data_IF_321007554513
#
_entry.id   IF_321007554513
#
_cell.length_a   1.000
_cell.length_b   1.000
_cell.length_c   1.000
_cell.angle_alpha   90.00
_cell.angle_beta   90.00
_cell.angle_gamma   90.00
#
_symmetry.space_group_name_H-M   'P 1'
#
loop_
_entity.id
_entity.type
_entity.pdbx_description
1 polymer ?
#
# COMPACT_ATOMS: atom_id res chain seq x y z
N UNK A 1 10.98 -5.58 1.13
CA UNK A 1 10.67 -4.99 1.41
C UNK A 1 9.20 -6.13 2.02
N UNK A 2 8.17 -5.61 2.88
CA UNK A 2 7.17 -7.26 2.94
C UNK A 2 6.80 -8.10 1.78
N UNK A 3 6.30 -7.06 0.71
CA UNK A 3 5.43 -7.27 -0.05
C UNK A 3 6.23 -7.95 -0.73
N UNK A 4 8.03 -8.37 -1.42
CA UNK A 4 8.59 -8.59 -1.99
C UNK A 4 8.71 -9.99 -1.34
N UNK A 5 8.74 -9.37 0.31
CA UNK A 5 9.28 -11.05 1.17
C UNK A 5 8.07 -12.02 0.50
N UNK A 6 6.70 -11.88 0.77
CA UNK A 6 5.56 -12.34 0.51
C UNK A 6 5.57 -12.71 -1.09
N UNK A 7 5.71 -12.37 -1.79
CA UNK A 7 5.39 -12.94 -3.28
C UNK A 7 7.18 -13.91 -3.12
N UNK A 8 8.19 -13.41 -2.38
CA UNK A 8 9.21 -14.74 -2.65
C UNK A 8 8.97 -15.96 -1.67
N UNK A 9 8.20 -15.99 -0.84
CA UNK A 9 7.58 -17.03 -0.04
C UNK A 9 6.66 -18.01 -0.88
N UNK A 10 5.41 -17.19 -1.35
CA UNK A 10 4.88 -17.99 -2.45
C UNK A 10 5.07 -18.56 -3.52
N UNK A 11 6.23 -17.85 -4.20
CA UNK A 11 7.00 -18.48 -5.38
C UNK A 11 8.04 -19.89 -5.12
N UNK A 12 8.60 -19.63 -3.92
CA UNK A 12 8.86 -21.07 -3.02
C UNK A 12 7.89 -21.58 -2.75
N UNK A 13 7.10 -21.99 -2.38
CA UNK A 13 6.02 -22.64 -1.96
C UNK A 13 4.37 -21.89 -2.04
N UNK A 14 3.97 -22.73 -3.26
CA UNK A 14 2.72 -22.09 -3.62
C UNK A 14 1.21 -22.37 -3.08
N UNK A 15 1.87 -23.12 -1.45
CA UNK A 15 0.24 -23.83 -1.34
C UNK A 15 -1.02 -22.12 -0.60
N UNK A 16 -1.70 -22.43 -1.19
CA UNK A 16 -2.63 -21.56 -1.13
C UNK A 16 -3.01 -21.30 0.69
N UNK A 17 -3.52 -20.32 1.14
CA UNK A 17 -3.33 -20.33 2.71
C UNK A 17 -2.26 -20.64 3.68
N UNK A 18 -0.94 -20.98 2.58
CA UNK A 18 0.16 -21.17 3.61
C UNK A 18 1.31 -19.89 3.45
N UNK A 19 0.40 -18.81 3.19
CA UNK A 19 1.23 -17.50 2.67
C UNK A 19 -0.03 -15.93 3.04
N UNK A 20 0.30 -15.23 4.01
CA UNK A 20 -0.91 -14.35 4.15
C UNK A 20 -0.15 -12.79 4.29
N UNK A 21 -1.04 -12.19 3.68
CA UNK A 21 -0.62 -10.79 3.09
C UNK A 21 -1.52 -9.50 4.30
N UNK A 22 -1.42 -8.88 4.72
CA UNK A 22 -1.82 -7.83 5.39
C UNK A 22 -1.79 -6.47 5.18
N UNK A 23 -1.94 -5.84 4.27
CA UNK A 23 -1.51 -4.12 3.77
C UNK A 23 -2.95 -3.14 4.62
N UNK A 24 -2.10 -2.60 5.56
CA UNK A 24 -2.90 -1.69 6.15
C UNK A 24 -2.88 -0.52 5.85
N UNK A 25 -3.26 0.67 6.23
CA UNK A 25 -3.31 2.30 5.67
C UNK A 25 -2.25 2.89 6.95
N UNK A 26 -0.85 1.99 7.70
CA UNK A 26 -0.69 2.65 8.51
C UNK A 26 1.05 3.00 8.29
N UNK A 27 1.72 3.68 9.17
CA UNK A 27 2.72 4.02 9.29
C UNK A 27 3.53 3.57 10.42
N UNK A 28 5.09 3.00 10.21
CA UNK A 28 5.65 2.36 11.81
C UNK A 28 5.16 2.50 12.71
N UNK A 29 5.10 4.05 13.51
CA UNK A 29 4.78 4.08 14.14
C UNK A 29 3.25 3.96 15.28
N UNK A 30 3.09 3.43 16.45
CA UNK A 30 2.18 3.68 17.38
C UNK A 30 1.52 2.03 17.11
N UNK A 31 0.18 2.12 17.54
CA UNK A 31 -0.56 0.92 17.67
C UNK A 31 -1.37 0.80 16.50
N UNK A 32 -0.36 1.27 14.92
CA UNK A 32 -1.79 1.16 13.66
C UNK A 32 -2.88 1.68 14.10
N UNK A 33 -2.57 2.93 14.08
CA UNK A 33 -4.13 3.86 14.36
C UNK A 33 -4.63 4.03 12.55
N UNK A 34 -5.94 4.58 12.97
CA UNK A 34 -6.39 5.18 12.04
C UNK A 34 -6.43 6.33 10.86
N UNK A 35 -5.65 7.43 11.83
CA UNK A 35 -5.23 8.49 11.47
C UNK A 35 -3.58 8.94 11.32
N UNK A 36 -3.33 9.14 10.60
CA UNK A 36 -1.95 9.21 10.04
C UNK A 36 -1.46 10.52 9.02
N UNK A 37 -1.06 11.46 10.07
CA UNK A 37 -0.82 12.93 9.33
C UNK A 37 -2.14 13.73 9.57
N UNK A 38 -2.66 14.01 8.01
CA UNK A 38 -4.22 14.70 8.15
C UNK A 38 -4.80 13.16 7.52
N UNK A 39 -4.53 12.42 7.24
CA UNK A 39 -5.75 11.37 6.76
C UNK A 39 -5.90 10.64 8.16
N UNK A 40 -7.86 10.60 7.71
CA UNK A 40 -8.40 9.48 9.18
C UNK A 40 -9.03 8.57 7.92
N UNK A 41 -7.88 7.77 8.09
CA UNK A 41 -8.95 6.30 7.58
C UNK A 41 -10.40 5.39 8.34
N UNK A 42 -11.19 6.35 9.13
CA UNK A 42 -12.26 5.39 9.56
C UNK A 42 -11.94 4.68 10.77
N UNK A 43 -13.04 3.63 11.40
CA UNK A 43 -12.47 3.07 12.53
C UNK A 43 -12.17 1.73 12.17
N UNK A 44 -12.20 1.22 10.92
CA UNK A 44 -11.72 0.10 10.31
C UNK A 44 -10.02 0.05 9.89
N UNK A 45 -9.60 1.68 9.57
CA UNK A 45 -8.28 1.95 9.09
C UNK A 45 -7.53 0.85 10.55
N UNK A 46 -7.88 1.46 11.56
CA UNK A 46 -6.87 0.57 12.87
C UNK A 46 -6.55 -0.72 12.46
N UNK A 47 -5.59 -1.12 12.95
CA UNK A 47 -5.55 -2.40 13.38
C UNK A 47 -6.17 -3.24 14.42
N UNK A 48 -7.01 -2.04 15.27
CA UNK A 48 -8.87 -3.20 15.90
C UNK A 48 -9.41 -2.97 14.80
N UNK A 49 -10.14 -2.31 14.32
CA UNK A 49 -10.76 -2.16 12.97
C UNK A 49 -10.66 -3.28 11.95
N UNK A 50 -9.66 -3.17 12.02
CA UNK A 50 -8.67 -4.77 11.05
C UNK A 50 -9.07 -5.93 11.51
N UNK A 51 -9.51 -6.23 12.41
CA UNK A 51 -9.21 -7.46 13.56
C UNK A 51 -8.00 -7.97 13.29
N UNK A 52 -6.97 -7.36 13.17
CA UNK A 52 -5.76 -8.05 13.14
C UNK A 52 -5.03 -9.22 14.17
N UNK A 53 -5.15 -8.70 14.87
CA UNK A 53 -5.36 -9.32 16.32
C UNK A 53 -5.89 -11.10 15.95
N UNK A 54 -7.03 -10.99 15.49
CA UNK A 54 -8.28 -12.18 14.93
C UNK A 54 -7.41 -13.04 13.98
N UNK A 55 -6.75 -11.97 12.83
CA UNK A 55 -6.03 -12.64 12.08
C UNK A 55 -5.05 -13.79 12.00
N UNK A 56 -4.20 -13.18 13.13
CA UNK A 56 -3.23 -13.94 13.73
C UNK A 56 -3.55 -14.95 14.30
N UNK A 57 -4.48 -15.24 15.32
CA UNK A 57 -4.99 -16.15 15.53
C UNK A 57 -5.28 -17.40 15.02
N UNK A 58 -5.95 -16.71 14.07
CA UNK A 58 -6.75 -17.51 13.06
C UNK A 58 -5.63 -18.38 12.23
N UNK A 59 -4.74 -17.15 12.20
CA UNK A 59 -3.62 -18.02 11.55
C UNK A 59 -3.02 -19.12 11.71
N UNK A 60 -2.55 -18.95 13.51
CA UNK A 60 -1.91 -19.50 14.34
C UNK A 60 -2.90 -21.09 14.96
N UNK A 61 -4.17 -20.48 14.38
CA UNK A 61 -4.75 -21.82 15.11
C UNK A 61 -4.70 -23.12 13.72
N UNK A 62 -4.82 -22.27 12.60
CA UNK A 62 -4.53 -23.26 11.11
C UNK A 62 -3.39 -24.26 11.50
N UNK A 63 -2.20 -23.21 11.74
CA UNK A 63 -0.74 -23.85 11.76
C UNK A 63 -0.44 -24.89 13.24
N UNK A 64 -0.45 -24.64 13.97
CA UNK A 64 -0.23 -25.18 15.35
C UNK A 64 -1.16 -25.91 16.31
N UNK A 65 -2.37 -26.06 15.67
CA UNK A 65 -3.81 -26.69 16.32
C UNK A 65 -3.34 -28.47 16.27
N UNK A 66 -3.48 -29.23 16.62
CA UNK A 66 -3.48 -30.57 16.33
C UNK A 66 -4.78 -30.52 15.11
N UNK A 67 -4.47 -31.62 14.06
CA UNK A 67 -5.36 -32.16 13.07
C UNK A 67 -6.92 -32.11 13.62
N UNK A 68 -7.89 -31.44 13.19
CA UNK A 68 -9.26 -31.31 13.97
C UNK A 68 -10.12 -30.29 13.76
N UNK A 69 -9.13 -28.70 14.14
CA UNK A 69 -10.02 -27.41 13.87
C UNK A 69 -9.51 -27.61 12.06
N UNK A 70 -10.69 -27.94 11.40
CA UNK A 70 -11.26 -27.00 9.80
C UNK A 70 -11.79 -26.11 10.42
N UNK A 71 -11.38 -24.45 10.49
CA UNK A 71 -11.53 -23.31 10.66
C UNK A 71 -12.28 -23.74 9.00
N UNK A 72 -13.30 -23.08 8.49
CA UNK A 72 -13.70 -22.87 7.22
C UNK A 72 -12.80 -21.83 6.79
N UNK A 73 -12.02 -21.82 5.24
CA UNK A 73 -11.80 -20.77 5.10
C UNK A 73 -12.86 -19.91 4.38
N UNK A 74 -12.90 -18.56 4.50
CA UNK A 74 -13.74 -17.86 3.86
C UNK A 74 -12.64 -17.46 2.60
N UNK A 75 -13.41 -17.66 1.27
CA UNK A 75 -12.60 -18.23 0.43
C UNK A 75 -12.13 -16.79 -0.61
N UNK A 76 -12.27 -15.63 0.23
CA UNK A 76 -11.15 -14.03 -0.64
C UNK A 76 -10.62 -14.01 -0.79
N UNK A 77 -9.48 -14.91 -0.38
CA UNK A 77 -7.88 -14.51 -0.98
C UNK A 77 -7.12 -14.49 0.28
N UNK A 78 -5.44 -14.67 -0.03
CA UNK A 78 -4.86 -14.77 1.00
C UNK A 78 -4.17 -13.06 0.82
N UNK A 79 -4.72 -12.29 0.42
CA UNK A 79 -3.76 -10.92 0.69
C UNK A 79 -5.35 -10.17 0.85
N UNK A 80 -4.90 -9.57 2.42
CA UNK A 80 -5.96 -8.25 2.47
C UNK A 80 -5.36 -6.80 2.42
N UNK A 81 -5.87 -5.97 1.80
CA UNK A 81 -5.44 -4.65 2.14
C UNK A 81 -6.56 -3.57 2.12
N UNK A 82 -6.03 -1.99 2.38
CA UNK A 82 -7.23 -1.55 2.95
C UNK A 82 -6.82 -0.40 1.60
N UNK A 83 -8.00 -0.38 0.74
CA UNK A 83 -7.80 0.87 -0.52
C UNK A 83 -8.37 2.31 0.18
N UNK A 84 -7.39 2.89 -0.27
CA UNK A 84 -7.62 4.95 0.05
C UNK A 84 -8.75 5.06 -1.24
N UNK A 85 -9.24 6.15 -0.61
CA UNK A 85 -11.05 6.66 -1.33
C UNK A 85 -11.57 5.70 -1.32
N UNK A 86 -12.27 4.64 -1.36
CA UNK A 86 -13.15 3.63 -0.99
C UNK A 86 -13.07 3.82 0.61
N UNK A 87 -11.80 3.73 1.18
CA UNK A 87 -11.83 3.58 2.60
C UNK A 87 -12.04 2.02 3.15
N UNK A 88 -12.25 1.46 2.25
CA UNK A 88 -12.34 -0.36 3.15
C UNK A 88 -11.34 -1.14 2.57
N UNK A 89 -11.63 -2.34 3.23
CA UNK A 89 -10.55 -3.60 3.40
C UNK A 89 -10.99 -4.38 1.94
N UNK A 90 -10.37 -4.71 1.33
CA UNK A 90 -10.37 -5.36 0.08
C UNK A 90 -9.51 -6.44 -0.05
N UNK A 91 -10.13 -7.92 -0.67
CA UNK A 91 -9.58 -9.06 -0.67
C UNK A 91 -9.21 -9.34 -1.95
N UNK A 92 -7.74 -10.21 -2.11
CA UNK A 92 -7.30 -10.72 -3.46
C UNK A 92 -6.91 -11.75 -3.07
N UNK A 93 -6.13 -12.78 -4.37
CA UNK A 93 -6.10 -13.98 -3.90
C UNK A 93 -4.44 -13.85 -4.21
N UNK A 94 -3.95 -12.90 -4.63
CA UNK A 94 -2.38 -12.42 -5.02
C UNK A 94 -2.36 -11.07 -5.11
N UNK A 95 -1.05 -10.60 -4.85
CA UNK A 95 -0.11 -9.32 -4.82
C UNK A 95 0.77 -9.17 -5.99
N UNK A 96 0.53 -7.93 -7.01
CA UNK A 96 -0.56 -7.46 -7.16
C UNK A 96 -2.09 -7.98 -7.55
N UNK A 97 -3.33 -7.68 -7.44
CA UNK A 97 -4.49 -7.79 -7.43
C UNK A 97 -4.61 -8.75 -8.63
N UNK A 98 -5.23 -9.67 -9.35
CA UNK A 98 -4.77 -10.10 -10.74
C UNK A 98 -5.82 -9.72 -11.55
N UNK A 99 -6.67 -8.61 -11.56
CA UNK A 99 -6.76 -7.71 -12.35
C UNK A 99 -6.35 -6.33 -12.79
N UNK A 100 -4.94 -6.13 -12.04
CA UNK A 100 -4.14 -5.24 -12.14
C UNK A 100 -3.17 -4.79 -13.54
N UNK A 101 -3.35 -3.65 -14.21
CA UNK A 101 -3.13 -3.30 -15.57
C UNK A 101 -1.93 -2.38 -15.41
N UNK A 102 -0.36 -2.66 -15.93
CA UNK A 102 0.31 -1.72 -16.06
C UNK A 102 -0.04 -0.41 -17.00
N UNK A 103 -0.02 0.64 -17.05
CA UNK A 103 -0.86 1.67 -17.62
C UNK A 103 0.43 2.74 -17.59
N UNK A 104 1.27 3.21 -18.32
CA UNK A 104 2.33 3.76 -18.55
C UNK A 104 1.59 5.26 -18.17
N UNK A 105 2.01 6.13 -17.85
CA UNK A 105 1.46 7.84 -17.73
C UNK A 105 3.23 8.77 -17.95
N UNK A 106 3.12 9.38 -18.97
CA UNK A 106 3.94 10.01 -19.66
C UNK A 106 3.96 11.45 -19.61
N UNK A 107 4.79 12.16 -18.60
CA UNK A 107 5.07 13.56 -18.94
C UNK A 107 5.26 14.32 -20.19
N UNK A 108 4.54 15.27 -19.85
CA UNK A 108 4.34 16.42 -21.16
C UNK A 108 4.37 17.99 -20.62
N UNK A 109 5.00 18.41 -21.55
CA UNK A 109 4.44 20.01 -21.91
C UNK A 109 3.39 20.23 -20.99
N UNK A 110 3.31 21.81 -21.00
CA UNK A 110 1.79 22.37 -20.87
C UNK A 110 0.74 22.24 -22.28
N UNK A 111 -0.24 22.53 -22.36
CA UNK A 111 -1.02 22.85 -23.10
C UNK A 111 -1.13 24.36 -23.89
N UNK A 112 -1.36 24.40 -25.05
CA UNK A 112 -1.22 25.89 -25.42
C UNK A 112 -2.37 27.06 -24.56
N UNK A 113 -1.93 27.64 -24.06
CA UNK A 113 -2.56 28.59 -22.88
C UNK A 113 -2.41 28.06 -21.35
N UNK A 114 -2.42 26.65 -20.88
CA UNK A 114 -1.73 26.42 -19.50
C UNK A 114 -0.87 26.67 -19.07
N UNK A 115 -0.74 26.61 -18.11
CA UNK A 115 0.50 26.80 -16.83
C UNK A 115 0.90 25.19 -16.41
N UNK A 116 2.28 24.54 -16.23
CA UNK A 116 2.43 23.22 -16.18
C UNK A 116 2.51 22.01 -16.25
N UNK A 117 3.33 21.48 -15.96
CA UNK A 117 3.28 19.78 -16.93
C UNK A 117 1.91 19.15 -16.50
N UNK A 118 1.88 17.86 -17.74
CA UNK A 118 0.72 16.99 -17.18
C UNK A 118 1.34 15.76 -17.50
N UNK A 119 0.27 14.99 -17.40
CA UNK A 119 0.56 13.41 -17.52
C UNK A 119 -0.49 12.83 -18.85
N UNK A 120 0.00 12.15 -19.78
CA UNK A 120 -0.58 11.68 -20.61
C UNK A 120 -0.40 10.42 -20.72
N UNK A 121 -1.61 9.39 -21.44
CA UNK A 121 -1.40 7.82 -21.08
C UNK A 121 -1.05 7.30 -22.53
N UNK A 122 -0.51 8.17 -23.34
CA UNK A 122 0.35 7.70 -24.34
C UNK A 122 0.97 9.02 -24.54
N UNK A 123 2.93 8.64 -25.04
CA UNK A 123 3.19 9.35 -25.92
C UNK A 123 3.39 10.83 -26.27
N UNK A 124 3.83 11.53 -25.68
CA UNK A 124 3.44 12.95 -26.02
C UNK A 124 4.01 12.94 -27.87
N UNK A 125 3.04 13.96 -28.46
CA UNK A 125 3.61 13.97 -30.50
C UNK A 125 4.83 14.71 -30.42
N UNK A 126 5.14 15.80 -29.58
CA UNK A 126 5.50 16.71 -29.48
C UNK A 126 7.07 16.16 -29.26
N UNK A 127 8.33 17.29 -29.89
CA UNK A 127 9.55 17.17 -29.68
C UNK A 127 9.81 16.55 -28.37
N UNK A 128 11.13 16.02 -27.82
CA UNK A 128 11.27 15.54 -26.13
C UNK A 128 11.81 16.71 -25.68
N UNK A 129 11.24 17.75 -24.45
CA UNK A 129 11.47 18.71 -23.62
C UNK A 129 12.14 18.26 -22.76
N UNK A 130 12.93 19.16 -21.97
CA UNK A 130 13.26 18.60 -20.24
C UNK A 130 12.83 20.27 -19.80
N UNK A 131 12.63 19.69 -18.13
CA UNK A 131 12.56 20.54 -17.03
C UNK A 131 13.72 20.27 -16.13
N UNK A 132 14.02 21.56 -15.80
CA UNK A 132 15.24 21.87 -14.97
C UNK A 132 15.14 22.79 -13.88
N UNK A 133 15.85 22.15 -12.93
CA UNK A 133 15.71 22.82 -11.08
C UNK A 133 17.38 22.63 -10.69
N UNK A 134 17.30 23.83 -9.85
CA UNK A 134 18.79 23.61 -9.19
C UNK A 134 18.34 23.16 -7.70
N UNK A 135 19.48 22.28 -7.48
CA UNK A 135 19.41 21.37 -6.05
C UNK A 135 20.02 21.86 -5.35
N UNK A 136 20.07 22.44 -4.09
CA UNK A 136 20.91 22.62 -3.23
C UNK A 136 21.09 21.92 -1.73
N UNK A 137 22.09 21.37 -1.72
CA UNK A 137 22.09 20.17 -0.41
C UNK A 137 21.99 21.04 0.83
N UNK A 138 22.29 22.33 1.28
CA UNK A 138 22.20 23.23 2.12
C UNK A 138 20.51 23.64 2.44
N UNK A 139 19.71 23.24 1.70
CA UNK A 139 18.13 23.56 1.36
C UNK A 139 17.30 22.73 0.62
N UNK A 140 17.55 20.97 1.60
CA UNK A 140 16.80 20.32 1.00
C UNK A 140 15.17 20.09 1.14
N UNK A 141 14.56 19.72 0.08
CA UNK A 141 13.17 19.54 -0.15
C UNK A 141 12.67 18.76 1.27
N UNK A 142 11.75 19.24 2.12
CA UNK A 142 11.63 19.08 3.50
C UNK A 142 10.83 17.11 3.22
N UNK A 143 10.69 16.44 3.97
CA UNK A 143 9.92 15.09 4.09
C UNK A 143 8.69 15.49 4.70
N UNK A 144 8.20 15.59 3.76
CA UNK A 144 6.37 15.53 4.60
C UNK A 144 5.84 14.24 4.27
N UNK A 145 5.06 13.77 5.39
CA UNK A 145 4.73 12.05 5.50
C UNK A 145 5.53 11.18 5.03
N UNK A 146 5.15 9.60 4.12
CA UNK A 146 5.53 8.89 3.60
C UNK A 146 6.20 7.75 4.54
N UNK A 147 7.18 7.25 4.22
CA UNK A 147 7.99 6.04 5.01
C UNK A 147 8.85 6.41 5.76
N UNK A 148 8.43 7.17 6.52
CA UNK A 148 9.38 7.82 7.57
C UNK A 148 9.55 7.25 9.24
N UNK A 149 10.58 7.00 9.70
CA UNK A 149 10.13 6.93 11.24
C UNK A 149 9.75 8.25 11.91
N UNK A 150 8.31 7.46 12.67
CA UNK A 150 8.00 8.98 13.46
C UNK A 150 8.75 9.07 15.05
N UNK A 151 9.26 10.16 14.85
CA UNK A 151 9.73 10.19 16.45
C UNK A 151 9.49 11.49 17.54
N UNK A 152 7.94 12.02 16.69
CA UNK A 152 7.55 12.97 17.46
C UNK A 152 7.13 14.42 17.30
N UNK A 153 7.03 15.03 16.18
CA UNK A 153 6.14 15.93 15.80
C UNK A 153 5.64 15.39 14.82
N UNK A 154 4.22 15.90 14.92
CA UNK A 154 3.55 15.84 13.53
C UNK A 154 4.39 16.92 12.37
N UNK A 155 4.33 16.87 11.35
CA UNK A 155 4.70 17.03 10.02
C UNK A 155 3.82 16.19 8.90
N UNK A 156 3.06 17.46 8.67
CA UNK A 156 1.84 17.01 7.26
C UNK A 156 2.00 16.29 6.04
N UNK A 157 0.90 15.52 6.29
CA UNK A 157 1.38 14.56 4.44
C UNK A 157 1.02 13.14 5.65
N UNK A 158 0.31 12.64 4.09
CA UNK A 158 0.14 10.61 4.08
C UNK A 158 1.53 10.21 3.85
#
# INVERSE_FOLDING_TARGET
GTIELHRAMRALDPVAGRHELVVGPWVHSGQLPQVQGEVNTGPYGSAQGARLADLHLDFFDRHLRPAGGTTDRDSGGDVRYFLFGDDAWHRAASWPPPATVDAPWYLAGPADGEEGGRLLPAPPHQAPGHDAFTYDPEDPVPSHGGRVLQLGRLVAGP
#
